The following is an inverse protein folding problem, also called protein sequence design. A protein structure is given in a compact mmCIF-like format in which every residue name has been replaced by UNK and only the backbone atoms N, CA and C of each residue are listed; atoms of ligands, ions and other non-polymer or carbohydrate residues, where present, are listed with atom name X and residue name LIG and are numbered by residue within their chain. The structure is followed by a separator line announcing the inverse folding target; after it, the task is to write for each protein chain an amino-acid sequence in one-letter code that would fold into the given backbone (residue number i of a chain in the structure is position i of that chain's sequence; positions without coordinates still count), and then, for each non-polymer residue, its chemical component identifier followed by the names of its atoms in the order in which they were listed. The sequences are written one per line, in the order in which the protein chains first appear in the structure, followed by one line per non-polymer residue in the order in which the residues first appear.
data_IF_495061954330
#
_entry.id   IF_495061954330
#
_cell.length_a   1.000
_cell.length_b   1.000
_cell.length_c   1.000
_cell.angle_alpha   90.00
_cell.angle_beta   90.00
_cell.angle_gamma   90.00
#
_symmetry.space_group_name_H-M   'P 1'
#
loop_
_entity.id
_entity.type
_entity.pdbx_description
1 polymer ?
#
# COMPACT_ATOMS: atom_id res chain seq x y z
N UNK A 1 -49.06 -13.13 -14.65
CA UNK A 1 -49.68 -11.86 -14.60
C UNK A 1 -48.98 -11.09 -12.96
N UNK A 2 -48.44 -11.32 -12.57
CA UNK A 2 -48.24 -11.25 -10.74
C UNK A 2 -46.93 -11.13 -10.90
N UNK A 3 -45.87 -11.54 -11.65
CA UNK A 3 -44.86 -11.35 -11.61
C UNK A 3 -44.15 -10.22 -12.16
N UNK A 4 -45.12 -9.57 -13.10
CA UNK A 4 -44.97 -8.28 -14.41
C UNK A 4 -45.63 -7.48 -12.79
N UNK A 5 -46.24 -7.23 -12.40
CA UNK A 5 -46.60 -6.18 -10.94
C UNK A 5 -45.74 -5.86 -10.07
N UNK A 6 -44.46 -6.55 -10.01
CA UNK A 6 -43.05 -6.70 -8.78
C UNK A 6 -42.40 -6.35 -9.64
N UNK A 7 -42.38 -6.64 -10.91
CA UNK A 7 -40.73 -5.98 -11.72
C UNK A 7 -40.27 -4.59 -11.68
N UNK A 8 -40.82 -3.57 -11.43
CA UNK A 8 -40.27 -1.94 -11.02
C UNK A 8 -40.23 -1.92 -9.96
N UNK A 9 -40.75 -2.60 -8.73
CA UNK A 9 -40.20 -2.86 -7.00
C UNK A 9 -38.69 -3.56 -7.13
N UNK A 10 -38.67 -4.82 -8.02
CA UNK A 10 -37.43 -5.50 -8.02
C UNK A 10 -36.55 -4.57 -8.84
N UNK A 11 -36.21 -3.84 -10.19
CA UNK A 11 -35.63 -3.15 -10.41
C UNK A 11 -35.66 -1.54 -9.82
N UNK A 12 -35.80 -0.81 -8.96
CA UNK A 12 -35.28 -0.24 -7.81
C UNK A 12 -34.39 -1.14 -6.96
N UNK A 13 -34.59 -1.83 -6.44
CA UNK A 13 -34.25 -3.05 -5.37
C UNK A 13 -32.66 -3.20 -6.08
N UNK A 14 -32.42 -3.73 -6.97
CA UNK A 14 -31.38 -3.44 -8.05
C UNK A 14 -30.88 -2.32 -8.38
N UNK A 15 -31.16 -1.88 -8.60
CA UNK A 15 -30.61 -0.59 -8.88
C UNK A 15 -29.92 0.54 -7.34
N UNK A 16 -30.69 0.18 -6.48
CA UNK A 16 -30.27 0.45 -5.08
C UNK A 16 -28.97 -0.07 -4.67
N UNK A 17 -29.09 -1.29 -4.71
CA UNK A 17 -28.23 -2.82 -4.18
C UNK A 17 -26.53 -2.23 -5.22
N UNK A 18 -26.63 -1.57 -6.59
CA UNK A 18 -25.86 -1.52 -7.42
C UNK A 18 -25.27 -0.12 -7.17
N UNK A 19 -25.51 0.76 -6.49
CA UNK A 19 -25.23 1.85 -6.09
C UNK A 19 -24.35 1.85 -4.55
N UNK A 20 -24.10 0.92 -4.03
CA UNK A 20 -24.11 0.85 -2.79
C UNK A 20 -22.34 0.49 -2.72
N UNK A 21 -21.51 0.19 -3.60
CA UNK A 21 -20.45 -0.35 -3.62
C UNK A 21 -19.64 0.71 -4.49
N UNK A 22 -18.73 1.99 -3.23
CA UNK A 22 -17.69 2.20 -3.56
C UNK A 22 -17.28 3.33 -1.92
N UNK A 23 -16.83 2.85 -1.39
CA UNK A 23 -16.18 2.90 -0.21
C UNK A 23 -15.04 3.41 0.04
N UNK A 24 -14.20 4.33 -0.73
CA UNK A 24 -12.79 4.10 -0.57
C UNK A 24 -12.33 4.37 0.77
N UNK A 25 -10.70 3.52 0.58
CA UNK A 25 -10.43 3.67 2.31
C UNK A 25 -10.55 5.15 2.61
N UNK A 26 -11.12 5.02 3.91
CA UNK A 26 -11.11 6.50 4.34
C UNK A 26 -9.58 6.83 5.64
N UNK A 27 -8.69 6.20 5.56
CA UNK A 27 -7.77 5.92 5.90
C UNK A 27 -6.12 6.06 5.39
N UNK A 28 -5.51 6.65 5.33
CA UNK A 28 -4.26 6.34 5.02
C UNK A 28 -3.18 5.04 5.25
N UNK A 29 -2.92 4.07 4.75
CA UNK A 29 -1.80 3.51 5.26
C UNK A 29 -0.75 3.33 4.12
N UNK A 30 0.42 3.35 5.10
CA UNK A 30 1.99 3.23 4.82
C UNK A 30 2.31 2.18 5.23
N UNK A 31 2.98 1.21 4.36
CA UNK A 31 4.62 0.47 4.62
C UNK A 31 5.81 0.87 4.90
N UNK A 32 6.18 2.26 4.92
CA UNK A 32 6.98 2.57 5.46
C UNK A 32 6.69 4.03 5.77
N UNK A 33 7.11 3.93 6.96
CA UNK A 33 7.17 5.77 7.93
C UNK A 33 8.53 6.13 7.65
N UNK A 34 8.12 7.49 8.08
CA UNK A 34 9.84 8.43 7.77
C UNK A 34 10.55 8.16 8.75
N UNK A 35 10.12 7.83 9.83
CA UNK A 35 10.97 7.53 11.49
C UNK A 35 11.63 6.20 11.06
N UNK A 36 11.07 5.46 9.91
CA UNK A 36 11.63 3.92 10.13
C UNK A 36 13.36 4.00 9.46
N UNK A 37 14.01 3.31 10.49
CA UNK A 37 15.49 2.58 10.35
C UNK A 37 15.85 2.32 9.45
N UNK A 38 16.62 2.91 8.33
CA UNK A 38 17.35 2.27 7.16
C UNK A 38 19.00 2.27 7.81
N UNK A 39 19.53 0.71 7.10
CA UNK A 39 20.87 0.80 6.77
C UNK A 39 21.01 1.52 5.26
N UNK A 40 22.22 2.03 5.59
CA UNK A 40 22.79 2.76 4.37
C UNK A 40 24.01 2.72 4.12
N UNK A 41 24.65 2.87 2.50
CA UNK A 41 25.89 2.66 2.74
C UNK A 41 26.45 3.87 1.86
N UNK A 42 27.35 4.44 2.57
CA UNK A 42 28.06 5.95 1.81
C UNK A 42 29.03 5.57 0.77
N UNK A 43 29.03 4.74 -0.22
CA UNK A 43 29.25 5.31 -1.63
C UNK A 43 30.70 5.18 -1.41
N UNK A 44 31.77 4.84 -0.58
CA UNK A 44 32.81 5.63 -1.04
C UNK A 44 33.54 4.86 -2.20
N UNK A 45 33.33 3.18 -2.14
CA UNK A 45 33.76 2.18 -2.75
C UNK A 45 32.62 1.65 -3.35
N UNK A 46 32.87 0.67 -4.38
CA UNK A 46 31.30 -0.64 -5.02
C UNK A 46 31.04 -1.20 -4.33
N UNK A 47 29.57 -1.17 -3.34
CA UNK A 47 29.04 -2.58 -2.24
C UNK A 47 29.46 -3.90 -2.64
N UNK A 48 29.54 -4.54 -1.49
CA UNK A 48 29.83 -5.81 -1.69
C UNK A 48 28.45 -6.58 -2.71
N UNK A 49 29.12 -7.24 -3.67
CA UNK A 49 27.88 -7.56 -4.84
C UNK A 49 26.75 -8.09 -4.39
N UNK A 50 26.28 -9.21 -3.55
CA UNK A 50 25.53 -9.69 -2.62
C UNK A 50 24.61 -8.65 -1.69
N UNK A 51 24.71 -7.87 -1.52
CA UNK A 51 24.29 -6.38 -0.72
C UNK A 51 22.90 -5.99 -1.17
N UNK A 52 22.37 -7.14 -2.06
CA UNK A 52 20.60 -7.26 -2.85
C UNK A 52 20.12 -8.41 -2.30
N UNK A 53 20.97 -9.09 -1.83
CA UNK A 53 20.24 -10.69 -1.79
C UNK A 53 19.85 -10.99 -0.16
N UNK A 54 19.00 -11.84 0.15
CA UNK A 54 18.04 -11.92 1.74
C UNK A 54 18.74 -11.86 2.66
N UNK A 55 19.64 -12.53 2.53
CA UNK A 55 20.22 -13.16 3.69
C UNK A 55 21.70 -12.30 3.58
N UNK A 56 22.08 -10.80 3.37
CA UNK A 56 23.01 -10.34 3.45
C UNK A 56 22.97 -9.50 4.69
N UNK A 57 24.16 -9.67 5.36
CA UNK A 57 24.54 -8.97 6.87
C UNK A 57 24.68 -7.42 6.49
N UNK A 58 23.34 -6.52 7.24
CA UNK A 58 23.79 -5.22 6.79
C UNK A 58 24.79 -4.34 8.19
N UNK A 59 25.00 -5.91 9.25
CA UNK A 59 26.06 -4.70 10.25
C UNK A 59 26.72 -4.12 10.27
N UNK A 60 27.60 -3.68 9.31
CA UNK A 60 28.72 -2.94 9.10
C UNK A 60 28.80 -1.99 8.15
N UNK A 61 26.69 -1.81 7.83
CA UNK A 61 26.31 -0.56 7.22
C UNK A 61 25.97 0.37 8.38
N UNK A 62 25.70 1.43 8.08
CA UNK A 62 25.58 2.71 9.27
C UNK A 62 24.01 2.88 8.98
N UNK A 63 23.11 3.10 10.22
CA UNK A 63 22.21 3.11 10.55
C UNK A 63 21.14 4.76 10.91
N UNK A 64 20.09 4.72 9.91
CA UNK A 64 19.54 5.98 10.66
C UNK A 64 18.25 6.15 10.24
N UNK A 65 17.58 7.20 10.77
CA UNK A 65 16.20 7.35 10.14
C UNK A 65 16.22 7.76 8.83
N UNK A 66 14.95 7.30 7.89
CA UNK A 66 14.91 7.05 6.78
C UNK A 66 14.86 8.66 5.97
N UNK A 67 15.32 9.05 4.81
CA UNK A 67 15.26 10.11 4.60
C UNK A 67 14.32 10.45 3.14
N UNK A 68 13.20 9.61 3.02
CA UNK A 68 12.50 10.02 2.26
C UNK A 68 11.03 11.13 2.42
N UNK A 69 11.33 11.97 1.75
CA UNK A 69 10.38 13.45 2.03
C UNK A 69 10.86 14.88 2.12
N UNK A 70 11.83 14.62 1.95
CA UNK A 70 12.39 16.61 1.58
C UNK A 70 12.75 16.35 0.19
N UNK A 71 11.83 17.15 -0.31
CA UNK A 71 12.14 17.37 -2.17
C UNK A 71 12.15 18.93 -2.00
#
# INVERSE_FOLDING_TARGET
MILKKYTPFLVVIIQWAMLSDAVSQTHWETAIYTEDTWYYFVGTSAPPTNWNELDFDESSWSSGPGGFGYG
#
